data_IF_758651908643
#
_entry.id   IF_758651908643
#
_cell.length_a   1.000
_cell.length_b   1.000
_cell.length_c   1.000
_cell.angle_alpha   90.00
_cell.angle_beta   90.00
_cell.angle_gamma   90.00
#
_symmetry.space_group_name_H-M   'P 1'
#
loop_
_entity.id
_entity.type
_entity.pdbx_description
1 polymer ?
#
# COMPACT_ATOMS: atom_id res chain seq x y z
N UNK A 1 -2.88 8.78 12.46
CA UNK A 1 -1.79 7.81 12.72
C UNK A 1 -0.40 8.60 11.75
N UNK A 2 0.50 7.99 12.25
CA UNK A 2 1.53 8.95 11.75
C UNK A 2 1.85 7.87 10.90
N UNK A 3 3.15 8.47 9.72
CA UNK A 3 3.78 7.48 8.60
C UNK A 3 4.29 6.27 9.07
N UNK A 4 4.89 6.34 10.30
CA UNK A 4 5.95 5.49 10.88
C UNK A 4 4.95 4.44 11.44
N UNK A 5 4.13 4.71 12.49
CA UNK A 5 3.17 3.93 12.98
C UNK A 5 1.89 2.90 12.12
N UNK A 6 1.59 3.88 10.72
CA UNK A 6 1.55 3.30 9.90
C UNK A 6 2.48 1.67 8.93
N UNK A 7 4.01 2.41 8.59
CA UNK A 7 4.66 1.33 8.18
C UNK A 7 4.98 0.12 8.92
N UNK A 8 4.97 0.52 10.69
CA UNK A 8 5.12 -0.40 11.80
C UNK A 8 4.22 -1.54 11.95
N UNK A 9 2.63 -1.24 11.36
CA UNK A 9 1.44 -2.15 11.45
C UNK A 9 0.92 -2.59 9.84
N UNK A 10 1.87 -2.08 9.03
CA UNK A 10 1.76 -2.09 7.64
C UNK A 10 1.66 -4.06 7.80
N UNK A 11 1.14 -4.46 6.59
CA UNK A 11 1.34 -5.93 6.77
C UNK A 11 2.80 -6.08 6.02
N UNK A 12 3.81 -7.38 6.77
CA UNK A 12 4.73 -7.47 6.25
C UNK A 12 4.93 -8.69 4.99
N UNK A 13 5.63 -7.75 4.17
CA UNK A 13 5.58 -8.86 3.03
C UNK A 13 6.24 -10.45 3.13
N UNK A 14 6.22 -11.09 3.17
CA UNK A 14 7.04 -12.46 3.06
C UNK A 14 8.43 -12.36 2.44
N UNK A 15 9.31 -12.67 2.73
CA UNK A 15 10.61 -12.82 2.33
C UNK A 15 10.75 -13.40 0.75
N UNK A 16 10.46 -14.28 0.45
CA UNK A 16 10.35 -14.69 -1.08
C UNK A 16 10.05 -13.91 -1.61
N UNK A 17 8.85 -12.87 -1.40
CA UNK A 17 8.29 -12.16 -2.22
C UNK A 17 8.78 -10.34 -2.26
N UNK A 18 10.07 -10.76 -0.92
CA UNK A 18 10.31 -8.95 -1.11
C UNK A 18 11.49 -8.47 -1.72
N UNK A 19 12.20 -9.13 -2.64
CA UNK A 19 13.10 -8.55 -3.29
C UNK A 19 12.32 -7.94 -4.51
N UNK A 20 11.43 -8.59 -5.14
CA UNK A 20 10.71 -7.95 -6.54
C UNK A 20 9.41 -6.78 -5.69
N UNK A 21 9.08 -6.72 -4.65
CA UNK A 21 8.19 -5.71 -3.64
C UNK A 21 7.72 -4.56 -4.48
N UNK A 22 6.71 -3.85 -4.62
CA UNK A 22 6.56 -2.66 -5.09
C UNK A 22 6.80 -1.73 -3.91
N UNK A 23 7.56 -0.30 -4.19
CA UNK A 23 8.88 0.27 -3.72
C UNK A 23 7.77 1.16 -2.52
N UNK A 24 6.48 1.17 -2.59
CA UNK A 24 5.54 1.39 -1.88
C UNK A 24 4.55 0.42 -0.86
N UNK A 25 4.17 0.78 -0.34
CA UNK A 25 3.13 0.17 0.60
C UNK A 25 1.35 1.08 0.55
N UNK A 26 1.65 2.20 0.35
CA UNK A 26 0.67 3.37 -0.39
C UNK A 26 0.67 4.46 -0.87
N UNK A 27 0.19 5.36 -1.26
CA UNK A 27 0.45 6.47 -2.22
C UNK A 27 -0.86 7.54 -1.70
N UNK A 28 -0.69 8.59 -1.83
CA UNK A 28 -2.00 9.34 -1.23
C UNK A 28 -2.14 9.73 -3.57
N UNK A 29 -3.87 10.06 -3.59
CA UNK A 29 -4.42 10.25 -4.85
C UNK A 29 -5.07 11.21 -4.84
N UNK A 30 -5.06 12.09 -6.21
CA UNK A 30 -5.65 13.25 -6.42
C UNK A 30 -6.00 13.30 -7.85
N UNK A 31 -5.23 14.23 -8.20
CA UNK A 31 -5.43 13.91 -9.93
C UNK A 31 -4.49 12.97 -11.04
N UNK A 32 -3.13 12.93 -9.88
CA UNK A 32 -2.61 11.86 -10.44
C UNK A 32 -1.86 11.50 -8.81
N UNK A 33 -1.15 10.37 -9.09
CA UNK A 33 -0.50 9.79 -7.87
C UNK A 33 0.59 11.12 -6.79
N UNK A 34 0.27 11.19 -5.90
CA UNK A 34 0.15 12.29 -5.12
C UNK A 34 1.11 12.20 -3.83
N UNK A 35 1.52 13.17 -2.80
CA UNK A 35 1.99 12.87 -1.41
C UNK A 35 0.55 12.33 -0.59
N UNK A 36 0.64 11.86 -0.08
CA UNK A 36 1.89 10.84 0.44
C UNK A 36 2.56 9.80 -0.20
N UNK A 37 3.11 9.55 0.15
CA UNK A 37 4.18 7.95 -0.47
C UNK A 37 4.85 7.36 1.18
N UNK A 38 3.91 6.18 1.19
CA UNK A 38 3.82 5.25 2.44
C UNK A 38 4.55 4.36 2.31
N UNK A 39 6.02 4.18 3.02
CA UNK A 39 6.63 2.97 2.55
C UNK A 39 6.59 1.97 3.53
N UNK A 40 7.25 0.75 2.46
CA UNK A 40 7.04 -0.80 3.59
C UNK A 40 7.80 -0.43 5.00
N UNK A 41 7.50 -1.19 5.85
CA UNK A 41 8.30 -1.32 7.83
C UNK A 41 9.77 -1.09 7.42
N UNK A 42 10.30 -2.07 5.76
CA UNK A 42 11.85 -2.59 5.50
C UNK A 42 12.57 -1.14 5.61
N UNK A 43 11.69 -0.31 4.81
CA UNK A 43 12.49 0.48 3.85
C UNK A 43 12.47 2.10 4.57
N UNK A 44 11.84 1.99 5.49
CA UNK A 44 10.97 3.35 6.14
C UNK A 44 12.46 3.55 6.70
N UNK A 45 13.16 2.84 7.13
CA UNK A 45 14.61 3.46 8.12
C UNK A 45 15.21 4.75 6.91
N UNK A 46 15.51 3.93 5.62
CA UNK A 46 16.26 4.34 4.73
C UNK A 46 15.64 5.44 3.85
N UNK A 47 14.13 5.74 3.29
CA UNK A 47 13.02 6.24 3.04
C UNK A 47 12.35 7.07 3.10
N UNK A 48 11.53 6.20 4.59
CA UNK A 48 10.51 6.91 5.53
C UNK A 48 10.85 8.55 5.69
N UNK A 49 9.90 9.28 5.80
CA UNK A 49 9.87 10.64 7.00
C UNK A 49 8.61 10.95 7.79
N UNK A 50 8.88 11.97 8.16
CA UNK A 50 7.11 12.51 9.41
C UNK A 50 5.97 13.03 8.48
N UNK A 51 5.29 12.71 8.90
CA UNK A 51 3.75 13.01 8.77
C UNK A 51 2.53 12.24 9.24
N UNK A 52 1.17 12.80 8.77
CA UNK A 52 0.43 11.86 9.46
C UNK A 52 -0.51 11.78 8.63
N UNK A 53 -1.33 11.16 8.48
CA UNK A 53 -2.10 10.65 8.10
C UNK A 53 -3.60 11.02 8.65
N UNK A 54 -4.42 12.06 7.71
CA UNK A 54 -5.71 13.03 8.15
C UNK A 54 -6.84 12.66 7.54
N UNK A 55 -7.88 12.53 8.06
CA UNK A 55 -9.69 12.83 7.23
C UNK A 55 -9.32 13.86 6.04
N UNK A 56 -9.49 12.89 4.73
CA UNK A 56 -10.29 13.72 3.82
C UNK A 56 -8.83 13.20 2.99
N UNK A 57 -7.90 12.65 3.60
CA UNK A 57 -6.96 12.17 2.40
C UNK A 57 -7.41 10.56 1.49
N UNK A 58 -7.06 10.77 0.43
CA UNK A 58 -7.44 9.13 -0.61
C UNK A 58 -5.82 8.90 -1.09
N UNK A 59 -6.15 7.73 -0.15
CA UNK A 59 -4.97 6.80 -0.36
C UNK A 59 -5.08 5.55 -1.75
N UNK A 60 -4.47 5.19 -2.81
CA UNK A 60 -4.00 3.90 -3.00
C UNK A 60 -3.29 2.88 -2.07
N UNK A 61 -4.16 1.96 -1.32
CA UNK A 61 -3.13 0.73 -1.17
C UNK A 61 -2.50 -0.15 -2.11
N UNK A 62 -1.55 -0.67 -1.73
CA UNK A 62 -0.93 -1.38 -3.37
C UNK A 62 -0.15 -2.50 -2.94
N UNK A 63 0.44 -3.35 -3.72
CA UNK A 63 0.79 -4.42 -3.31
C UNK A 63 0.93 -5.42 -5.01
N UNK A 64 2.60 -5.46 -4.82
CA UNK A 64 3.09 -6.17 -5.90
C UNK A 64 3.63 -7.68 -5.37
N UNK A 65 3.11 -8.88 -5.68
CA UNK A 65 3.65 -9.71 -4.92
C UNK A 65 4.34 -10.97 -6.22
N UNK A 66 5.34 -11.34 -6.50
CA UNK A 66 5.90 -12.52 -6.94
C UNK A 66 7.26 -12.82 -6.56
N UNK A 67 7.66 -14.42 -6.77
CA UNK A 67 8.99 -14.63 -6.78
C UNK A 67 10.36 -13.91 -7.46
N UNK A 68 11.40 -13.98 -6.84
CA UNK A 68 12.68 -13.91 -7.87
C UNK A 68 12.84 -14.91 -9.05
N UNK A 69 13.22 -14.63 -9.79
CA UNK A 69 13.16 -15.32 -11.09
C UNK A 69 11.90 -16.07 -11.52
N UNK A 70 10.63 -15.98 -11.20
CA UNK A 70 9.01 -15.99 -10.79
C UNK A 70 8.74 -15.65 -12.24
N UNK A 71 8.19 -16.59 -13.34
CA UNK A 71 7.07 -15.66 -14.74
C UNK A 71 6.13 -15.07 -14.76
N UNK A 72 5.20 -14.86 -13.24
CA UNK A 72 4.07 -14.49 -12.73
C UNK A 72 4.42 -13.73 -12.12
N UNK A 73 3.31 -12.53 -11.45
CA UNK A 73 2.85 -12.17 -10.17
C UNK A 73 1.89 -11.37 -10.31
N UNK A 74 1.19 -11.00 -9.12
CA UNK A 74 -0.37 -10.34 -8.66
C UNK A 74 0.08 -9.01 -8.52
N UNK A 75 -0.53 -8.29 -9.19
CA UNK A 75 -0.65 -6.88 -8.67
C UNK A 75 -1.64 -6.43 -7.91
N UNK A 76 -2.12 -6.21 -6.60
CA UNK A 76 -3.94 -5.39 -6.22
C UNK A 76 -3.21 -4.02 -5.65
N UNK A 77 -4.49 -3.17 -6.10
CA UNK A 77 -4.31 -2.04 -5.13
C UNK A 77 -6.17 -1.75 -5.17
N UNK A 78 -6.16 -1.16 -4.07
CA UNK A 78 -7.60 -0.20 -3.65
C UNK A 78 -7.11 0.95 -3.27
N UNK A 79 -8.10 1.67 -3.77
CA UNK A 79 -8.24 3.42 -3.13
C UNK A 79 -9.66 2.92 -2.26
N UNK A 80 -8.94 4.37 -0.93
CA UNK A 80 -9.30 3.96 0.11
C UNK A 80 -9.67 5.78 0.44
N UNK A 81 -10.69 6.37 0.42
CA UNK A 81 -10.87 7.62 1.68
C UNK A 81 -10.54 7.59 2.92
N UNK A 82 -10.09 8.13 3.73
CA UNK A 82 -9.54 8.31 5.18
C UNK A 82 -10.63 9.21 5.49
N UNK A 83 -11.84 8.61 6.55
CA UNK A 83 -12.84 9.42 7.27
C UNK A 83 -12.68 9.56 8.99
N UNK A 84 -13.04 10.37 9.68
CA UNK A 84 -13.22 10.58 11.10
C UNK A 84 -12.41 9.75 11.85
N UNK A 85 -13.41 8.37 11.51
CA UNK A 85 -13.65 7.06 12.38
C UNK A 85 -12.72 6.25 11.84
N UNK A 86 -12.48 6.36 10.63
CA UNK A 86 -11.20 4.97 9.82
C UNK A 86 -11.76 5.16 8.42
N UNK A 87 -11.85 4.50 7.48
CA UNK A 87 -11.69 4.33 6.07
C UNK A 87 -12.90 3.91 5.14
N UNK A 88 -13.02 4.66 3.91
CA UNK A 88 -14.10 3.99 3.34
C UNK A 88 -13.16 3.26 1.75
N UNK A 89 -14.03 2.42 1.47
CA UNK A 89 -13.07 1.82 0.14
C UNK A 89 -14.21 2.71 -1.26
N UNK A 90 -13.09 3.12 -2.23
CA UNK A 90 -13.79 3.72 -3.15
C UNK A 90 -13.86 2.70 -4.53
N UNK A 91 -12.87 1.66 -4.14
CA UNK A 91 -12.61 0.98 -5.32
C UNK A 91 -14.19 -0.25 -5.62
N UNK A 92 -14.72 -0.54 -6.78
CA UNK A 92 -15.97 -1.34 -6.75
C UNK A 92 -15.41 -2.66 -7.39
N UNK A 93 -14.55 -2.25 -8.39
CA UNK A 93 -13.82 -3.72 -8.94
C UNK A 93 -14.00 -4.95 -8.42
N UNK A 94 -14.16 -5.94 -8.79
CA UNK A 94 -14.39 -7.35 -8.23
C UNK A 94 -12.86 -7.49 -8.44
N UNK A 95 -12.27 -8.41 -7.65
CA UNK A 95 -11.39 -9.03 -7.49
C UNK A 95 -11.38 -10.58 -8.59
N UNK A 96 -10.51 -11.19 -8.90
CA UNK A 96 -11.07 -12.65 -9.75
C UNK A 96 -11.30 -13.99 -8.96
N UNK A 97 -11.93 -14.29 -8.73
CA UNK A 97 -12.63 -15.13 -8.04
C UNK A 97 -12.09 -16.22 -7.98
N UNK A 98 -11.78 -16.43 -8.95
CA UNK A 98 -10.64 -18.10 -9.39
C UNK A 98 -9.41 -17.76 -8.74
N UNK A 99 -8.71 -17.14 -7.99
CA UNK A 99 -7.32 -16.58 -7.99
C UNK A 99 -7.38 -16.35 -6.50
N UNK A 100 -8.86 -16.12 -5.54
CA UNK A 100 -8.55 -15.64 -4.24
C UNK A 100 -9.17 -17.07 -2.99
N UNK A 101 -8.47 -18.21 -3.78
CA UNK A 101 -8.89 -19.34 -2.92
C UNK A 101 -7.77 -20.08 -2.11
#
# INVERSE_FOLDING_TARGET
>A
MTFREYADQAWDIPDKYYANRYYLSAHGCGITGEYPYLYHRGDFKDAGYDGTIEPGMVLCVESYIAEEGGSQGVKLEQQILVTETGIELLSRFPFEEALLK
#
